data_IF_849395932658
#
_entry.id   IF_849395932658
#
_cell.length_a   1.000
_cell.length_b   1.000
_cell.length_c   1.000
_cell.angle_alpha   90.00
_cell.angle_beta   90.00
_cell.angle_gamma   90.00
#
_symmetry.space_group_name_H-M   'P 1'
#
loop_
_entity.id
_entity.type
_entity.pdbx_description
1 polymer ?
#
# COMPACT_ATOMS: atom_id res chain seq x y z
N UNK A 1 -59.64 12.75 7.18
CA UNK A 1 -59.00 13.01 6.03
C UNK A 1 -57.71 12.42 6.13
N UNK A 2 -57.53 10.62 5.48
CA UNK A 2 -56.87 10.11 5.85
C UNK A 2 -55.75 10.19 4.72
N UNK A 3 -54.12 10.66 5.61
CA UNK A 3 -53.03 10.79 4.51
C UNK A 3 -52.82 9.71 4.24
N UNK A 4 -52.64 9.27 2.96
CA UNK A 4 -52.08 7.87 2.21
C UNK A 4 -50.47 7.87 2.77
N UNK A 5 -50.63 7.12 3.52
CA UNK A 5 -49.39 6.51 3.96
C UNK A 5 -48.55 6.02 2.55
N UNK A 6 -47.51 6.75 1.48
CA UNK A 6 -47.30 5.71 0.79
C UNK A 6 -45.83 5.02 1.38
N UNK A 7 -46.13 3.89 1.74
CA UNK A 7 -45.46 2.81 2.35
C UNK A 7 -44.48 2.25 1.24
N UNK A 8 -43.42 2.40 1.41
CA UNK A 8 -41.85 1.62 0.42
C UNK A 8 -42.71 0.31 0.00
N UNK A 9 -42.90 -0.38 -0.78
CA UNK A 9 -43.29 -1.21 -1.46
C UNK A 9 -42.23 -2.54 -1.50
N UNK A 10 -42.41 -3.69 -1.20
CA UNK A 10 -41.19 -5.00 -1.45
C UNK A 10 -40.74 -5.02 -2.49
N UNK A 11 -41.53 -4.62 -3.59
CA UNK A 11 -40.90 -5.19 -4.90
C UNK A 11 -39.70 -4.06 -5.18
N UNK A 12 -39.73 -2.26 -4.92
CA UNK A 12 -38.52 -1.40 -4.31
C UNK A 12 -37.34 -1.90 -3.88
N UNK A 13 -38.07 -2.74 -2.68
CA UNK A 13 -36.98 -2.76 -1.92
C UNK A 13 -35.89 -4.22 -2.45
N UNK A 14 -36.66 -4.82 -3.17
CA UNK A 14 -36.32 -6.26 -3.81
C UNK A 14 -35.05 -6.00 -5.11
N UNK A 15 -35.77 -4.72 -5.68
CA UNK A 15 -34.63 -3.73 -7.02
C UNK A 15 -33.31 -3.46 -6.24
N UNK A 16 -33.55 -2.29 -5.47
CA UNK A 16 -32.66 -2.15 -4.61
C UNK A 16 -31.59 -3.01 -4.54
N UNK A 17 -31.87 -3.99 -3.83
CA UNK A 17 -31.06 -5.27 -3.01
C UNK A 17 -30.05 -5.64 -4.39
N UNK A 18 -30.88 -5.85 -5.18
CA UNK A 18 -30.22 -6.86 -6.70
C UNK A 18 -29.38 -5.58 -7.02
N UNK A 19 -29.11 -4.41 -7.41
CA UNK A 19 -29.00 -3.46 -8.11
C UNK A 19 -27.27 -3.50 -6.96
N UNK A 20 -27.59 -3.15 -5.63
CA UNK A 20 -26.36 -3.41 -4.57
C UNK A 20 -25.78 -4.41 -4.67
N UNK A 21 -26.23 -5.64 -4.91
CA UNK A 21 -25.80 -6.88 -5.01
C UNK A 21 -24.20 -6.96 -5.78
N UNK A 22 -24.94 -6.46 -7.54
CA UNK A 22 -24.35 -6.69 -7.99
C UNK A 22 -22.99 -5.66 -8.86
N UNK A 23 -23.20 -4.27 -7.74
CA UNK A 23 -22.28 -3.23 -7.31
C UNK A 23 -21.16 -3.97 -6.68
N UNK A 24 -21.65 -4.30 -5.56
CA UNK A 24 -20.55 -4.76 -4.58
C UNK A 24 -19.92 -5.84 -4.66
N UNK A 25 -20.10 -6.98 -5.78
CA UNK A 25 -19.53 -7.38 -6.32
C UNK A 25 -18.15 -7.27 -7.11
N UNK A 26 -18.26 -6.13 -7.86
CA UNK A 26 -17.16 -5.80 -8.57
C UNK A 26 -16.38 -5.08 -8.07
N UNK A 27 -17.33 -3.78 -7.48
CA UNK A 27 -16.73 -2.83 -6.07
C UNK A 27 -15.38 -3.71 -4.88
N UNK A 28 -15.89 -4.55 -4.57
CA UNK A 28 -15.18 -5.41 -3.24
C UNK A 28 -13.86 -5.69 -4.05
N UNK A 29 -13.57 -6.51 -4.72
CA UNK A 29 -12.56 -6.76 -4.95
C UNK A 29 -11.57 -6.08 -6.11
N UNK A 30 -12.08 -4.56 -6.99
CA UNK A 30 -11.34 -3.90 -6.92
C UNK A 30 -10.83 -2.62 -6.02
N UNK A 31 -12.01 -2.71 -4.87
CA UNK A 31 -11.37 -1.73 -3.35
C UNK A 31 -10.29 -2.14 -2.94
N UNK A 32 -10.18 -4.02 -2.71
CA UNK A 32 -8.83 -4.81 -2.11
C UNK A 32 -7.69 -4.49 -2.58
N UNK A 33 -7.37 -4.21 -4.40
CA UNK A 33 -6.46 -4.41 -5.14
C UNK A 33 -6.05 -2.87 -5.04
N UNK A 34 -6.62 -1.99 -5.31
CA UNK A 34 -6.34 -0.62 -4.84
C UNK A 34 -5.63 -0.41 -3.37
N UNK A 35 -6.43 -0.95 -2.14
CA UNK A 35 -5.56 -1.29 -0.85
C UNK A 35 -3.92 -1.76 -0.88
N UNK A 36 -4.14 -2.84 -1.11
CA UNK A 36 -2.70 -3.52 -1.49
C UNK A 36 -1.71 -2.42 -2.20
N UNK A 37 -2.32 -2.42 -3.49
CA UNK A 37 -1.35 -1.62 -4.53
C UNK A 37 -0.98 -0.15 -3.30
N UNK A 38 -2.09 0.46 -2.60
CA UNK A 38 -1.17 1.91 -1.86
C UNK A 38 -0.71 1.28 -1.04
N UNK A 39 -0.38 0.35 -0.44
CA UNK A 39 0.10 0.28 0.89
C UNK A 39 1.43 -0.21 0.49
N UNK A 40 1.54 -1.00 -0.73
CA UNK A 40 2.93 -1.42 -1.80
C UNK A 40 3.70 0.15 -2.06
N UNK A 41 2.81 1.06 -2.93
CA UNK A 41 3.39 2.18 -3.46
C UNK A 41 3.79 2.95 -2.26
N UNK A 42 3.13 3.07 -0.73
CA UNK A 42 3.65 3.92 0.34
C UNK A 42 5.00 3.48 0.86
N UNK A 43 4.99 1.79 1.34
CA UNK A 43 6.58 1.41 1.39
C UNK A 43 7.50 1.54 0.68
N UNK A 44 7.22 1.57 -0.78
CA UNK A 44 7.96 1.82 -1.63
C UNK A 44 8.93 2.93 -2.17
N UNK A 45 7.68 3.69 -1.54
CA UNK A 45 8.38 5.15 -1.29
C UNK A 45 9.13 5.94 -0.33
N UNK A 46 8.49 5.38 0.52
CA UNK A 46 9.41 5.38 2.35
C UNK A 46 10.63 4.73 2.04
N UNK A 47 10.74 3.34 1.36
CA UNK A 47 11.89 2.95 1.03
C UNK A 47 13.48 3.73 0.72
N UNK A 48 12.83 3.92 -1.08
CA UNK A 48 13.11 5.23 -1.61
C UNK A 48 14.16 6.16 -0.77
N UNK A 49 13.39 6.81 -0.44
CA UNK A 49 13.26 8.45 0.07
C UNK A 49 14.25 7.82 1.05
N UNK A 50 14.54 6.22 1.99
CA UNK A 50 15.48 6.12 2.95
C UNK A 50 16.80 5.73 2.52
N UNK A 51 16.83 4.91 1.68
CA UNK A 51 18.02 4.49 0.54
C UNK A 51 18.30 5.55 -0.21
N UNK A 52 17.56 6.65 -0.75
CA UNK A 52 18.13 7.82 -1.22
C UNK A 52 19.32 8.43 -0.49
N UNK A 53 18.84 8.69 1.42
CA UNK A 53 19.36 9.71 2.14
C UNK A 53 20.91 8.44 2.99
N UNK A 54 20.57 7.28 2.49
CA UNK A 54 21.21 6.45 3.06
C UNK A 54 22.40 6.17 2.39
N UNK A 55 22.25 6.18 0.86
CA UNK A 55 23.07 6.22 0.27
C UNK A 55 24.47 7.51 0.24
N UNK A 56 23.66 8.67 0.24
CA UNK A 56 24.32 9.82 0.37
C UNK A 56 25.39 9.86 1.98
N UNK A 57 24.84 9.23 3.13
CA UNK A 57 25.68 9.73 4.12
C UNK A 57 26.41 8.69 4.43
N UNK A 58 26.85 7.46 3.64
CA UNK A 58 27.40 5.98 3.23
C UNK A 58 28.59 6.53 3.08
N UNK A 59 28.36 7.40 1.27
CA UNK A 59 28.94 8.34 0.33
C UNK A 59 30.03 9.29 1.48
N UNK A 60 29.69 9.77 2.44
CA UNK A 60 30.44 10.97 3.17
C UNK A 60 31.09 10.05 4.25
N UNK A 61 30.74 8.78 4.77
CA UNK A 61 31.54 8.06 5.75
C UNK A 61 31.25 7.92 6.73
N UNK A 62 29.78 8.30 6.93
CA UNK A 62 28.64 7.98 8.02
C UNK A 62 28.03 7.02 7.85
N UNK A 63 27.21 6.70 9.04
CA UNK A 63 26.16 5.37 9.13
C UNK A 63 25.17 5.99 9.61
N UNK A 64 24.17 5.63 7.96
CA UNK A 64 22.79 5.87 8.45
C UNK A 64 21.89 5.85 9.24
N UNK A 65 21.50 6.59 10.00
CA UNK A 65 20.23 6.11 10.95
C UNK A 65 19.56 4.59 10.30
N UNK A 66 18.41 4.18 11.30
CA UNK A 66 17.48 3.71 11.03
C UNK A 66 16.34 3.79 10.42
N UNK A 67 16.07 2.69 9.49
CA UNK A 67 15.38 2.82 8.15
C UNK A 67 13.69 3.14 9.26
N UNK A 68 13.06 4.24 8.66
CA UNK A 68 11.08 4.72 8.92
C UNK A 68 10.06 3.49 8.51
N UNK A 69 10.10 3.11 10.06
CA UNK A 69 8.63 1.75 9.77
C UNK A 69 7.36 2.44 10.11
N UNK A 70 6.79 3.43 9.04
CA UNK A 70 5.47 3.93 8.69
C UNK A 70 4.73 3.07 7.89
N UNK A 71 5.36 3.28 6.78
CA UNK A 71 4.60 2.66 5.51
C UNK A 71 4.88 1.18 5.43
N UNK A 72 6.41 0.60 5.52
CA UNK A 72 6.42 -0.76 6.16
C UNK A 72 6.45 -1.16 7.41
N UNK A 73 5.85 -2.50 7.20
CA UNK A 73 5.87 -3.20 8.37
C UNK A 73 7.58 -3.89 9.05
N UNK A 74 8.43 -4.18 7.99
CA UNK A 74 9.70 -4.65 8.11
C UNK A 74 10.33 -3.73 7.11
N UNK A 75 11.45 -3.51 7.76
CA UNK A 75 13.01 -2.38 6.47
C UNK A 75 13.90 -2.94 7.02
N UNK A 76 15.21 -3.70 6.12
CA UNK A 76 16.37 -3.66 7.16
C UNK A 76 16.73 -2.31 6.75
N UNK A 77 18.01 -1.61 7.52
CA UNK A 77 18.75 -0.66 7.58
C UNK A 77 19.97 -1.25 6.57
N UNK A 78 20.13 0.20 6.06
CA UNK A 78 21.55 0.60 5.23
C UNK A 78 22.89 0.46 5.90
N UNK A 79 23.76 0.08 5.92
CA UNK A 79 25.32 -0.42 6.22
C UNK A 79 26.39 -0.41 5.21
N UNK A 80 25.97 -0.72 3.93
CA UNK A 80 26.93 -0.47 3.40
C UNK A 80 26.23 -0.53 1.41
N UNK A 81 27.12 -0.06 0.56
CA UNK A 81 26.13 0.29 -0.82
C UNK A 81 26.21 -1.68 -1.26
N UNK A 82 26.79 -2.22 -1.09
CA UNK A 82 26.64 -3.74 -1.49
C UNK A 82 25.11 -4.65 -0.91
N UNK A 83 24.57 -4.21 0.08
CA UNK A 83 23.99 -4.68 1.26
C UNK A 83 22.22 -3.90 0.37
N UNK A 84 21.62 -4.55 -0.44
CA UNK A 84 20.26 -4.08 -0.80
C UNK A 84 19.42 -3.79 0.67
N UNK A 85 18.73 -3.22 0.32
CA UNK A 85 17.28 -2.90 1.60
C UNK A 85 16.03 -3.43 0.85
N UNK A 86 15.54 -4.47 1.80
CA UNK A 86 14.38 -4.94 1.48
C UNK A 86 13.19 -4.77 2.34
N UNK A 87 12.38 -4.08 2.23
CA UNK A 87 11.44 -3.75 2.77
C UNK A 87 9.42 -4.18 2.86
N UNK A 88 8.92 -5.26 3.76
CA UNK A 88 7.66 -5.46 3.33
C UNK A 88 6.52 -4.09 3.80
N UNK A 89 5.91 -3.99 2.85
CA UNK A 89 4.57 -3.33 3.24
C UNK A 89 3.58 -3.82 4.04
N UNK A 90 2.72 -2.71 4.69
CA UNK A 90 1.74 -2.70 5.84
C UNK A 90 0.93 -3.28 4.43
N UNK A 91 -0.14 -4.50 5.62
CA UNK A 91 -1.16 -5.06 4.98
C UNK A 91 -2.31 -4.01 4.64
N UNK A 92 -2.62 -4.45 3.45
CA UNK A 92 -3.27 -5.87 2.34
C UNK A 92 -1.72 -5.84 2.00
N UNK A 93 -0.56 -5.24 1.77
CA UNK A 93 0.15 -5.40 0.44
C UNK A 93 1.14 -6.81 0.93
N UNK A 94 1.63 -7.14 -0.29
CA UNK A 94 1.87 -8.32 -0.90
C UNK A 94 3.48 -8.35 -0.88
N UNK A 95 3.69 -7.24 -1.93
CA UNK A 95 4.78 -7.40 -2.68
C UNK A 95 6.03 -6.88 -1.63
N UNK A 96 7.04 -7.13 -1.52
CA UNK A 96 8.43 -6.62 -1.15
C UNK A 96 9.26 -5.46 -2.04
N UNK A 97 9.36 -4.46 -1.31
CA UNK A 97 10.36 -3.26 -2.33
C UNK A 97 11.52 -4.16 -1.71
N UNK A 98 12.55 -3.81 -2.92
CA UNK A 98 13.84 -3.71 -3.15
C UNK A 98 14.72 -2.82 -3.73
N UNK A 99 15.40 -2.30 -3.18
CA UNK A 99 16.43 -1.10 -3.45
C UNK A 99 17.90 -1.93 -3.82
N UNK A 100 18.26 -1.88 -4.56
CA UNK A 100 20.15 -1.91 -4.96
C UNK A 100 20.16 -0.45 -4.25
N UNK A 101 21.15 -0.70 -3.24
CA UNK A 101 22.14 0.25 -2.93
C UNK A 101 23.27 1.03 -3.94
N UNK A 102 23.82 -0.29 -4.64
CA UNK A 102 25.32 0.53 -5.67
C UNK A 102 24.73 0.82 -6.92
N UNK A 103 22.79 0.89 -7.43
CA UNK A 103 22.46 1.18 -8.63
C UNK A 103 21.66 2.18 -8.02
N UNK A 104 21.04 2.70 -7.25
CA UNK A 104 19.98 3.81 -5.99
C UNK A 104 19.25 3.37 -6.86
N UNK A 105 18.38 2.23 -7.06
CA UNK A 105 17.44 2.07 -7.92
C UNK A 105 16.91 1.08 -6.97
N UNK A 106 14.71 1.48 -6.94
CA UNK A 106 14.02 0.97 -5.94
C UNK A 106 12.92 0.08 -6.84
N UNK A 107 12.39 -0.90 -6.30
CA UNK A 107 11.41 -1.63 -6.92
C UNK A 107 10.42 -2.47 -6.12
N UNK A 108 9.38 -2.72 -6.71
CA UNK A 108 8.14 -3.64 -6.23
C UNK A 108 9.06 -5.35 -6.65
N UNK A 109 9.30 -6.21 -5.69
CA UNK A 109 9.46 -7.74 -6.20
C UNK A 109 8.23 -8.41 -6.53
N UNK A 110 8.12 -9.23 -7.45
CA UNK A 110 7.05 -10.08 -7.37
C UNK A 110 6.33 -11.15 -6.60
#
# INVERSE_FOLDING_TARGET
>A
MFKRNRGFTLIELMIVVAIIAILAAIALPAYNNYRINAAETACLAETKSYASFAIATIQNGDTPEAAPRRACTTSNDAVDLATNITARPQLPGIRETLCDMASGTCALQP
#
